data_IF_518837010599
#
_entry.id   IF_518837010599
#
_cell.length_a   1.000
_cell.length_b   1.000
_cell.length_c   1.000
_cell.angle_alpha   90.00
_cell.angle_beta   90.00
_cell.angle_gamma   90.00
#
_symmetry.space_group_name_H-M   'P 1'
#
loop_
_entity.id
_entity.type
_entity.pdbx_description
1 polymer ?
#
# COMPACT_ATOMS: atom_id res chain seq x y z
N UNK A 1 19.83 -1.72 -20.62
CA UNK A 1 19.81 -0.27 -20.27
C UNK A 1 18.75 -0.29 -19.17
N UNK A 2 18.98 0.75 -17.62
CA UNK A 2 18.10 0.83 -17.09
C UNK A 2 16.93 1.62 -17.54
N UNK A 3 15.65 1.62 -17.10
CA UNK A 3 14.50 2.11 -17.79
C UNK A 3 13.85 3.39 -16.59
N UNK A 4 15.04 4.27 -17.10
CA UNK A 4 14.59 5.48 -15.76
C UNK A 4 13.30 6.65 -16.30
N UNK A 5 12.69 6.94 -15.72
CA UNK A 5 11.43 7.91 -15.39
C UNK A 5 12.12 9.25 -15.67
N UNK A 6 11.44 9.92 -16.54
CA UNK A 6 11.41 11.50 -16.76
C UNK A 6 10.22 12.00 -16.50
N UNK A 7 10.21 13.08 -15.30
CA UNK A 7 9.38 14.26 -15.77
C UNK A 7 10.43 15.49 -16.21
N UNK A 8 9.85 16.98 -16.49
CA UNK A 8 10.02 17.88 -17.01
C UNK A 8 11.26 18.48 -16.70
N UNK A 9 11.82 18.25 -15.95
CA UNK A 9 13.72 18.57 -15.51
C UNK A 9 13.75 17.36 -14.52
N UNK A 10 13.45 16.66 -14.20
CA UNK A 10 13.67 15.62 -13.73
C UNK A 10 13.99 14.01 -14.66
N UNK A 11 15.17 13.51 -14.12
CA UNK A 11 15.76 11.80 -14.26
C UNK A 11 15.14 11.23 -12.81
N UNK A 12 14.43 10.11 -12.84
CA UNK A 12 14.61 9.40 -11.87
C UNK A 12 14.39 7.70 -11.43
N UNK A 13 15.05 7.36 -10.92
CA UNK A 13 14.43 5.91 -11.34
C UNK A 13 14.27 5.36 -9.25
N UNK A 14 13.26 5.67 -8.81
CA UNK A 14 12.59 5.49 -7.37
C UNK A 14 12.39 4.83 -6.90
N UNK A 15 12.67 3.80 -6.12
CA UNK A 15 11.89 2.58 -5.47
C UNK A 15 11.67 2.34 -4.32
N UNK A 16 10.93 1.87 -3.74
CA UNK A 16 10.84 1.69 -1.99
C UNK A 16 10.07 0.03 -1.68
N UNK A 17 10.68 -0.27 -1.12
CA UNK A 17 10.01 -1.36 -0.45
C UNK A 17 9.93 -1.21 0.88
N UNK A 18 7.94 -1.69 0.84
CA UNK A 18 7.77 -1.24 2.15
C UNK A 18 7.25 -2.56 2.59
N UNK A 19 6.51 -2.63 4.04
CA UNK A 19 6.32 -3.36 4.83
C UNK A 19 5.72 -2.94 5.78
N UNK A 20 5.20 -3.50 6.37
CA UNK A 20 4.05 -3.82 7.26
C UNK A 20 3.15 -4.31 7.78
N UNK A 21 2.94 -4.37 9.19
CA UNK A 21 1.83 -5.34 9.90
C UNK A 21 0.83 -5.23 10.48
N UNK A 22 -0.15 -6.12 10.62
CA UNK A 22 -1.57 -5.97 10.94
C UNK A 22 -1.28 -5.53 12.72
N UNK A 23 -2.07 -4.87 13.68
CA UNK A 23 -2.28 -4.17 14.79
C UNK A 23 -2.23 -5.87 15.77
N UNK A 24 -1.54 -5.93 16.52
CA UNK A 24 -1.21 -7.30 17.20
C UNK A 24 -1.11 -8.63 16.63
N UNK A 25 -0.32 -8.26 14.95
CA UNK A 25 0.16 -9.35 14.23
C UNK A 25 -1.23 -10.31 13.66
N UNK A 26 -2.46 -9.90 14.32
CA UNK A 26 -3.73 -10.88 14.00
C UNK A 26 -3.84 -11.53 12.34
N UNK A 27 -3.63 -12.57 11.90
CA UNK A 27 -3.93 -13.00 10.68
C UNK A 27 -4.96 -12.62 10.47
N UNK A 28 -5.88 -11.26 10.22
CA UNK A 28 -7.18 -10.76 9.38
C UNK A 28 -7.20 -10.92 7.96
N UNK A 29 -5.75 -10.67 7.39
CA UNK A 29 -5.99 -10.43 6.01
C UNK A 29 -6.29 -11.66 5.07
N UNK A 30 -7.33 -12.39 5.45
CA UNK A 30 -7.85 -13.50 4.54
C UNK A 30 -8.73 -12.85 3.84
N UNK A 31 -9.36 -13.99 2.88
CA UNK A 31 -10.30 -13.96 2.02
C UNK A 31 -10.49 -12.67 1.71
N UNK A 32 -11.88 -12.03 1.83
CA UNK A 32 -12.50 -10.90 1.13
C UNK A 32 -11.85 -9.59 1.75
N UNK A 33 -11.24 -9.47 2.70
CA UNK A 33 -10.24 -9.08 3.48
C UNK A 33 -8.94 -8.47 3.23
N UNK A 34 -8.96 -9.55 2.24
CA UNK A 34 -7.27 -9.68 1.44
C UNK A 34 -7.67 -8.79 0.34
N UNK A 35 -8.32 -9.57 -0.58
CA UNK A 35 -9.02 -8.79 -1.93
C UNK A 35 -8.89 -7.43 -1.56
N UNK A 36 -10.13 -7.12 -1.11
CA UNK A 36 -10.67 -5.59 -0.65
C UNK A 36 -9.41 -4.75 -0.74
N UNK A 37 -8.38 -4.93 0.53
CA UNK A 37 -7.36 -4.79 0.66
C UNK A 37 -6.13 -4.22 -0.88
N UNK A 38 -6.31 -5.27 -1.49
CA UNK A 38 -5.31 -5.32 -2.83
C UNK A 38 -5.92 -3.93 -3.77
N UNK A 39 -7.41 -4.34 -3.91
CA UNK A 39 -7.93 -3.28 -4.52
C UNK A 39 -7.97 -1.90 -3.96
N UNK A 40 -8.34 -1.50 -2.80
CA UNK A 40 -7.84 -0.22 -2.11
C UNK A 40 -6.34 -0.08 -2.16
N UNK A 41 -5.35 -0.89 -2.25
CA UNK A 41 -3.45 -0.29 -2.59
C UNK A 41 -3.24 -0.14 -3.70
N UNK A 42 -4.12 -0.43 -4.87
CA UNK A 42 -3.69 -0.29 -6.28
C UNK A 42 -4.27 0.71 -6.80
N UNK A 43 -5.69 1.06 -5.79
CA UNK A 43 -6.12 2.66 -6.37
C UNK A 43 -5.42 3.74 -5.46
N UNK A 44 -5.00 3.44 -4.40
CA UNK A 44 -4.04 4.71 -3.78
C UNK A 44 -2.50 4.76 -4.38
N UNK A 45 -2.11 3.73 -4.80
CA UNK A 45 -1.18 3.92 -5.87
C UNK A 45 -1.18 4.79 -7.32
N UNK A 46 -2.51 3.98 -8.20
CA UNK A 46 -2.69 4.30 -9.52
C UNK A 46 -3.31 6.05 -9.09
N UNK A 47 -3.40 6.46 -8.10
CA UNK A 47 -4.15 8.03 -8.16
C UNK A 47 -3.17 8.78 -7.87
N UNK A 48 -1.33 8.04 -7.52
CA UNK A 48 -0.69 9.18 -7.07
C UNK A 48 0.49 8.74 -8.21
N UNK A 49 -0.02 8.15 -9.04
CA UNK A 49 1.45 7.71 -10.29
C UNK A 49 2.11 7.02 -9.65
N UNK A 50 2.00 6.40 -8.88
CA UNK A 50 2.91 5.51 -8.24
C UNK A 50 2.36 3.36 -9.15
N UNK A 51 4.05 3.18 -9.44
CA UNK A 51 3.80 1.99 -10.00
C UNK A 51 4.14 0.72 -9.26
N UNK A 52 3.24 -0.36 -9.11
CA UNK A 52 3.29 -1.62 -8.17
C UNK A 52 3.83 -2.59 -8.64
N UNK A 53 5.50 -3.03 -8.23
CA UNK A 53 6.35 -3.79 -9.10
C UNK A 53 6.11 -4.51 -8.79
N UNK A 54 6.07 -5.19 -7.30
CA UNK A 54 5.39 -6.22 -7.24
C UNK A 54 5.32 -6.07 -5.46
N UNK A 55 3.54 -7.16 -5.09
CA UNK A 55 3.32 -6.97 -4.23
C UNK A 55 2.12 -8.37 -3.45
N UNK A 56 2.37 -8.30 -2.30
CA UNK A 56 2.04 -9.53 -1.98
C UNK A 56 1.27 -9.10 -0.15
N UNK A 57 -0.04 -10.05 -0.15
CA UNK A 57 -0.51 -9.82 1.19
C UNK A 57 -0.53 -11.39 1.63
N UNK A 58 0.10 -11.24 3.03
CA UNK A 58 0.35 -12.50 3.90
C UNK A 58 -0.58 -12.26 4.97
N UNK A 59 -1.48 -13.00 5.56
CA UNK A 59 -2.76 -12.51 6.75
C UNK A 59 -2.35 -12.27 7.62
N UNK A 60 -0.76 -11.77 7.92
CA UNK A 60 -0.11 -10.81 9.06
C UNK A 60 0.19 -9.12 8.85
N UNK A 61 0.67 -9.75 7.33
CA UNK A 61 1.60 -8.92 6.70
C UNK A 61 1.25 -8.51 5.60
N UNK A 62 1.94 -6.99 5.08
CA UNK A 62 1.80 -6.58 3.56
C UNK A 62 3.38 -6.21 2.90
N UNK A 63 3.83 -6.72 2.15
CA UNK A 63 4.50 -5.97 1.08
C UNK A 63 4.76 -5.40 0.01
N UNK A 64 5.38 -4.64 -0.21
CA UNK A 64 4.90 -3.75 -1.95
C UNK A 64 6.09 -3.53 -1.92
N UNK A 65 6.78 -3.71 -3.26
CA UNK A 65 7.99 -3.10 -3.97
C UNK A 65 7.23 -1.69 -4.94
N UNK A 66 7.25 -0.54 -4.54
CA UNK A 66 6.70 0.70 -5.41
C UNK A 66 7.41 1.50 -6.78
N UNK A 67 7.50 1.70 -7.44
CA UNK A 67 8.01 2.42 -8.22
C UNK A 67 7.32 4.15 -8.11
N UNK A 68 8.23 5.36 -7.46
CA UNK A 68 7.54 6.30 -6.69
C UNK A 68 7.96 7.07 -7.59
N UNK A 69 6.64 8.65 -7.73
CA UNK A 69 7.41 9.74 -8.48
C UNK A 69 8.69 10.37 -7.50
N UNK A 70 9.43 11.62 -7.99
CA UNK A 70 9.99 12.15 -6.96
C UNK A 70 9.66 13.37 -6.56
N UNK A 71 8.48 13.85 -6.18
CA UNK A 71 7.89 14.74 -5.77
C UNK A 71 7.08 14.16 -4.27
N UNK A 72 6.85 12.63 -4.27
CA UNK A 72 6.33 12.17 -3.08
C UNK A 72 7.46 11.35 -1.95
N UNK A 73 6.98 11.87 -0.76
CA UNK A 73 8.29 11.60 0.31
C UNK A 73 7.22 10.23 0.66
N UNK A 74 8.31 9.32 1.15
CA UNK A 74 7.83 7.74 1.88
C UNK A 74 7.31 7.58 2.58
N UNK A 75 7.39 8.51 3.59
CA UNK A 75 6.21 9.08 5.09
C UNK A 75 4.83 9.39 4.28
N UNK A 76 4.54 10.31 2.98
CA UNK A 76 3.38 10.12 2.95
C UNK A 76 2.54 8.92 1.96
N UNK A 77 3.40 8.43 1.30
CA UNK A 77 2.88 7.63 0.63
C UNK A 77 2.36 6.38 1.72
N UNK A 78 3.16 6.28 2.77
CA UNK A 78 2.82 5.07 4.11
C UNK A 78 1.38 5.57 4.18
N UNK A 79 1.18 6.79 4.64
CA UNK A 79 0.49 7.34 5.40
C UNK A 79 -0.93 7.34 5.13
N UNK A 80 -0.54 7.04 3.60
CA UNK A 80 -1.82 7.30 2.83
C UNK A 80 -1.99 5.85 2.19
N UNK A 81 -1.40 4.91 1.58
CA UNK A 81 -1.70 3.62 1.27
C UNK A 81 -2.05 2.83 2.94
N UNK A 82 -1.30 2.83 3.96
CA UNK A 82 -1.89 2.31 5.22
C UNK A 82 -2.99 2.94 5.86
N UNK A 83 -3.03 4.47 5.99
CA UNK A 83 -4.31 5.03 6.61
C UNK A 83 -5.55 4.73 5.94
N UNK A 84 -5.63 5.19 4.58
CA UNK A 84 -6.88 5.07 4.12
C UNK A 84 -7.51 3.48 3.96
N UNK A 85 -6.84 2.54 3.73
CA UNK A 85 -7.39 1.44 3.69
C UNK A 85 -7.38 0.92 4.75
N UNK A 86 -6.71 1.12 5.60
CA UNK A 86 -7.12 0.78 7.36
C UNK A 86 -8.51 1.07 7.68
N UNK A 87 -8.60 2.34 7.31
CA UNK A 87 -10.25 3.44 7.63
C UNK A 87 -11.52 2.46 6.88
N UNK A 88 -10.99 1.86 5.44
CA UNK A 88 -12.45 1.82 4.62
C UNK A 88 -12.57 0.41 4.68
N UNK A 89 -11.40 -0.50 5.33
CA UNK A 89 -11.84 -1.92 5.83
C UNK A 89 -12.17 -2.13 6.46
N UNK A 90 -11.90 -1.14 8.12
CA UNK A 90 -13.21 -1.44 9.25
C UNK A 90 -14.49 -0.84 9.23
N UNK A 91 -14.22 0.10 8.23
CA UNK A 91 -15.78 0.61 7.61
C UNK A 91 -16.97 -0.42 6.90
N UNK A 92 -15.54 -1.18 5.84
CA UNK A 92 -16.98 -1.97 4.93
C UNK A 92 -16.22 -3.89 6.01
N UNK A 93 -15.73 -4.03 6.91
CA UNK A 93 -15.62 -5.27 7.48
C UNK A 93 -15.70 -4.78 8.90
N UNK A 94 -17.15 -4.64 9.50
CA UNK A 94 -17.00 -4.37 10.90
C UNK A 94 -16.67 -5.11 12.00
N UNK A 95 -16.42 -6.47 11.66
CA UNK A 95 -15.59 -7.54 12.48
C UNK A 95 -14.42 -7.55 12.56
N UNK A 96 -13.69 -6.21 11.68
CA UNK A 96 -12.30 -6.02 12.21
C UNK A 96 -12.28 -4.67 13.38
N UNK A 97 -13.02 -4.14 13.56
CA UNK A 97 -13.50 -3.37 14.37
C UNK A 97 -13.53 -3.72 15.66
N UNK A 98 -14.49 -4.82 16.05
CA UNK A 98 -14.57 -5.60 17.00
C UNK A 98 -13.44 -6.82 17.23
N UNK A 99 -12.64 -6.66 17.10
CA UNK A 99 -11.46 -7.67 17.22
C UNK A 99 -9.90 -6.77 17.65
N UNK A 100 -10.06 -5.30 17.23
CA UNK A 100 -9.36 -4.59 17.79
C UNK A 100 -9.43 -3.45 19.10
N UNK A 101 -10.54 -3.66 19.05
CA UNK A 101 -11.34 -2.22 19.92
C UNK A 101 -12.35 -3.43 20.76
#
# INVERSE_FOLDING_TARGET
MANYRNGSHTVYDIKYHFVWITKYRYEVLKGDVAFRLRDLLRQGCDSQGIKILQGNIQPDHVYMLLSCPANLAPSEIMQNLKGKSSKLLQEEFPKLKKKYW
#
